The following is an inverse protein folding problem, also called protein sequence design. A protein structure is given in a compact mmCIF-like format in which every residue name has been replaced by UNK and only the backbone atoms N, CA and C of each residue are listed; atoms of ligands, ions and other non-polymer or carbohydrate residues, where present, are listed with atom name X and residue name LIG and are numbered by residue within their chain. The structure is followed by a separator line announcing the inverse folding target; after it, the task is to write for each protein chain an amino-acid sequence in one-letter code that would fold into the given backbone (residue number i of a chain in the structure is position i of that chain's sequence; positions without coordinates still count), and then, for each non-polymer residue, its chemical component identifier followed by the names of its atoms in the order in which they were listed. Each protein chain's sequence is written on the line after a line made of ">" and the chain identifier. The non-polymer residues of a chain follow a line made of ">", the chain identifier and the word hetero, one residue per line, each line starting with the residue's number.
data_IF_355945735786
#
_entry.id   IF_355945735786
#
_cell.length_a   1.000
_cell.length_b   1.000
_cell.length_c   1.000
_cell.angle_alpha   90.00
_cell.angle_beta   90.00
_cell.angle_gamma   90.00
#
_symmetry.space_group_name_H-M   'P 1'
#
loop_
_entity.id
_entity.type
_entity.pdbx_description
1 polymer ?
#
# COMPACT_ATOMS: atom_id res chain seq x y z
N UNK A 1 -2.50 18.83 4.71
CA UNK A 1 -3.85 18.70 5.46
C UNK A 1 -3.29 17.19 6.26
N UNK A 2 -4.04 16.72 7.16
CA UNK A 2 -3.58 15.86 8.48
C UNK A 2 -4.98 14.82 8.42
N UNK A 3 -4.56 13.51 7.85
CA UNK A 3 -5.11 12.42 7.80
C UNK A 3 -5.63 11.32 9.32
N UNK A 4 -6.15 11.51 10.20
CA UNK A 4 -6.44 11.10 11.49
C UNK A 4 -6.54 9.41 11.03
N UNK A 5 -6.14 8.62 11.88
CA UNK A 5 -5.61 7.22 11.52
C UNK A 5 -7.33 6.58 13.05
N UNK A 6 -7.77 5.80 12.56
CA UNK A 6 -8.79 5.49 13.75
C UNK A 6 -8.35 3.87 14.06
N UNK A 7 -8.41 3.89 15.57
CA UNK A 7 -8.18 2.46 16.05
C UNK A 7 -9.63 1.74 16.28
N UNK A 8 -9.82 0.50 15.66
CA UNK A 8 -10.32 -0.71 16.30
C UNK A 8 -9.59 -1.50 16.30
N UNK A 9 -9.61 -2.26 17.93
CA UNK A 9 -9.06 -3.56 18.00
C UNK A 9 -7.55 -2.99 18.49
N UNK A 10 -6.77 -4.21 17.19
CA UNK A 10 -5.35 -3.55 16.85
C UNK A 10 -4.43 -3.44 15.82
N UNK A 11 -5.54 -2.97 14.85
CA UNK A 11 -5.69 -2.28 13.56
C UNK A 11 -5.55 -0.98 13.33
N UNK A 12 -4.82 -0.57 12.77
CA UNK A 12 -4.25 1.22 12.64
C UNK A 12 -4.86 0.66 11.18
N UNK A 13 -5.99 1.93 10.90
CA UNK A 13 -6.70 2.28 9.46
C UNK A 13 -6.61 3.50 8.84
N UNK A 14 -6.19 4.13 7.95
CA UNK A 14 -6.52 5.32 7.37
C UNK A 14 -7.95 5.01 7.03
N UNK A 15 -9.00 6.41 7.70
CA UNK A 15 -10.15 6.73 7.26
C UNK A 15 -10.25 7.69 6.70
N UNK A 16 -10.74 8.71 7.19
CA UNK A 16 -11.46 9.90 6.35
C UNK A 16 -10.31 10.60 5.26
N UNK A 17 -10.23 11.06 4.29
CA UNK A 17 -9.11 11.54 3.39
C UNK A 17 -8.15 10.76 2.66
N UNK A 18 -8.36 9.26 3.21
CA UNK A 18 -7.35 8.29 2.38
C UNK A 18 -8.11 8.21 1.16
N UNK A 19 -9.11 8.24 0.57
CA UNK A 19 -9.90 7.93 -0.78
C UNK A 19 -9.15 9.22 -1.16
N UNK A 20 -9.36 10.46 -0.90
CA UNK A 20 -9.16 11.48 -1.52
C UNK A 20 -7.46 11.56 -1.81
N UNK A 21 -6.44 11.42 -0.77
CA UNK A 21 -5.20 11.28 -1.05
C UNK A 21 -4.58 10.41 -2.25
N UNK A 22 -5.43 9.22 -2.27
CA UNK A 22 -5.46 8.04 -3.27
C UNK A 22 -5.69 8.79 -4.46
N UNK A 23 -6.83 9.11 -4.89
CA UNK A 23 -7.07 10.19 -5.99
C UNK A 23 -5.93 10.91 -6.42
N UNK A 24 -5.48 12.24 -5.62
CA UNK A 24 -5.07 13.14 -5.76
C UNK A 24 -3.59 13.30 -5.98
N UNK A 25 -3.02 11.59 -5.75
CA UNK A 25 -1.33 10.92 -6.19
C UNK A 25 -1.84 9.92 -7.39
N UNK A 26 -3.11 9.53 -7.99
CA UNK A 26 -3.20 8.54 -8.76
C UNK A 26 -2.56 7.08 -8.43
N UNK A 27 -3.28 7.13 -7.21
CA UNK A 27 -2.18 5.60 -6.50
C UNK A 27 -2.95 3.80 -7.49
N UNK A 28 -2.24 3.50 -8.03
CA UNK A 28 -2.68 2.10 -8.69
C UNK A 28 -2.05 0.89 -7.88
N UNK A 29 -2.69 -0.03 -8.30
CA UNK A 29 -2.75 -1.40 -7.78
C UNK A 29 -0.93 -1.81 -7.92
N UNK A 30 -0.31 -2.40 -7.05
CA UNK A 30 1.12 -2.52 -7.07
C UNK A 30 1.75 -1.00 -6.76
N UNK A 31 1.35 -0.21 -6.52
CA UNK A 31 2.05 1.26 -5.86
C UNK A 31 2.51 0.95 -4.79
N UNK A 32 3.56 0.75 -4.02
CA UNK A 32 4.54 0.82 -2.99
C UNK A 32 4.14 1.94 -2.19
N UNK A 33 3.88 2.27 -0.83
CA UNK A 33 3.74 3.13 -0.05
C UNK A 33 4.57 3.00 1.37
N UNK A 34 5.62 4.00 1.72
CA UNK A 34 6.34 4.46 2.80
C UNK A 34 6.18 5.30 3.28
N UNK A 35 5.38 5.17 4.75
CA UNK A 35 5.16 6.35 5.14
C UNK A 35 6.07 6.28 6.90
N UNK A 36 7.19 7.61 6.56
CA UNK A 36 7.85 7.73 7.42
C UNK A 36 7.13 8.82 8.57
N UNK A 37 7.27 8.01 9.80
CA UNK A 37 6.49 8.96 11.53
C UNK A 37 7.69 10.30 11.48
N UNK A 38 7.50 11.31 11.27
CA UNK A 38 7.81 12.61 11.32
C UNK A 38 7.59 13.52 13.30
N UNK A 39 6.43 12.88 13.47
CA UNK A 39 5.61 13.57 14.25
C UNK A 39 4.70 12.58 14.89
N UNK A 40 3.98 12.64 16.04
CA UNK A 40 3.30 11.71 16.63
C UNK A 40 1.82 11.82 15.46
N UNK A 41 1.19 10.76 14.65
CA UNK A 41 0.48 10.94 13.56
C UNK A 41 0.57 11.87 12.84
N UNK A 42 2.23 12.37 12.05
CA UNK A 42 2.43 12.86 11.35
C UNK A 42 3.56 12.01 10.30
N UNK A 43 3.09 11.97 8.61
CA UNK A 43 4.02 11.11 8.28
C UNK A 43 4.24 11.96 6.88
N UNK A 44 5.59 11.07 6.51
CA UNK A 44 6.01 11.91 4.99
C UNK A 44 5.95 10.60 4.64
N UNK A 45 5.12 10.72 3.19
CA UNK A 45 4.93 9.87 2.33
C UNK A 45 5.62 9.79 1.40
N UNK A 46 6.47 8.54 1.13
CA UNK A 46 7.10 8.06 -0.13
C UNK A 46 6.03 7.06 -0.97
N UNK A 47 6.36 7.47 -2.70
CA UNK A 47 5.25 7.00 -3.77
C UNK A 47 6.41 5.95 -4.40
N UNK A 48 6.28 4.65 -4.14
CA UNK A 48 6.91 4.24 -5.07
C UNK A 48 6.17 3.39 -6.44
N UNK A 49 6.39 3.93 -7.54
CA UNK A 49 5.16 3.62 -8.91
C UNK A 49 5.60 1.99 -9.17
N UNK A 50 4.45 1.14 -9.30
CA UNK A 50 4.61 -0.04 -9.70
C UNK A 50 5.38 0.16 -11.47
N UNK A 51 6.29 -0.71 -11.36
CA UNK A 51 6.71 -0.51 -12.86
C UNK A 51 5.71 -2.14 -14.24
N UNK A 52 4.91 -1.41 -14.59
CA UNK A 52 4.06 -2.02 -15.62
C UNK A 52 5.11 -3.60 -16.24
N UNK A 53 6.17 -3.31 -16.23
CA UNK A 53 7.00 -4.67 -17.18
C UNK A 53 7.46 -5.33 -16.13
N UNK A 54 7.53 -5.22 -14.62
CA UNK A 54 7.74 -6.40 -14.34
C UNK A 54 6.23 -7.69 -14.15
N UNK A 55 5.98 -8.05 -14.57
CA UNK A 55 5.07 -9.17 -14.79
C UNK A 55 5.50 -10.05 -14.41
N UNK A 56 5.69 -10.38 -12.35
CA UNK A 56 5.98 -11.44 -11.99
C UNK A 56 5.51 -12.88 -12.52
N UNK A 57 5.69 -13.38 -13.58
CA UNK A 57 5.39 -14.66 -14.69
C UNK A 57 6.36 -15.56 -13.66
N UNK A 58 5.86 -16.25 -12.39
CA UNK A 58 6.61 -17.17 -11.93
C UNK A 58 5.18 -17.31 -10.55
N UNK A 59 4.46 -18.26 -11.44
CA UNK A 59 3.71 -19.48 -10.76
C UNK A 59 4.29 -20.98 -11.25
N UNK A 60 5.26 -20.93 -10.88
CA UNK A 60 5.70 -22.64 -11.74
C UNK A 60 5.01 -23.03 -10.16
N UNK A 61 3.55 -23.78 -10.32
CA UNK A 61 3.08 -24.72 -10.26
C UNK A 61 3.37 -26.13 -10.68
N UNK A 62 4.41 -26.87 -10.25
CA UNK A 62 4.85 -27.79 -10.78
C UNK A 62 5.51 -28.90 -9.36
N UNK A 63 4.79 -29.36 -8.90
CA UNK A 63 4.99 -30.44 -8.30
C UNK A 63 3.68 -31.04 -7.66
N UNK A 64 3.17 -32.19 -8.28
CA UNK A 64 2.56 -33.30 -7.44
C UNK A 64 2.83 -34.19 -8.66
N UNK A 65 4.34 -34.85 -8.14
CA UNK A 65 4.67 -36.21 -8.96
C UNK A 65 3.24 -37.39 -8.83
N UNK A 66 3.78 -38.29 -9.86
CA UNK A 66 2.65 -39.35 -9.97
C UNK A 66 2.51 -40.52 -8.48
N UNK A 67 1.93 -41.82 -9.52
CA UNK A 67 1.93 -42.61 -8.57
C UNK A 67 2.71 -43.51 -7.86
#
# INVERSE_FOLDING_TARGET
>A
MMYNAHRQGRHYYFHKGWRGFAAHHDLAVGDCLVFHMTERAKFKVYIFRANPDYESDQTSDDSEDEE
#
